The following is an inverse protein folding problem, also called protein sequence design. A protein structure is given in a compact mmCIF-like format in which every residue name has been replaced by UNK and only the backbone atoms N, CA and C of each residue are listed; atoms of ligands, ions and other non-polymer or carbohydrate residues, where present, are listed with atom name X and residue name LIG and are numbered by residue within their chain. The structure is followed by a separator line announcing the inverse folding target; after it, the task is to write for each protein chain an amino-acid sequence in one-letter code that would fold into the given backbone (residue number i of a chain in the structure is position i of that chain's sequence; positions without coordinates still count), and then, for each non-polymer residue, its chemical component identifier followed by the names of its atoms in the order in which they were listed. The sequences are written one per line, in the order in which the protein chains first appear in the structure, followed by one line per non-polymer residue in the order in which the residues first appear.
data_IF_139349413604
#
_entry.id   IF_139349413604
#
_cell.length_a   1.000
_cell.length_b   1.000
_cell.length_c   1.000
_cell.angle_alpha   90.00
_cell.angle_beta   90.00
_cell.angle_gamma   90.00
#
_symmetry.space_group_name_H-M   'P 1'
#
loop_
_entity.id
_entity.type
_entity.pdbx_description
1 polymer ?
#
# COMPACT_ATOMS: atom_id res chain seq x y z
N UNK A 1 53.35 26.83 21.69
CA UNK A 1 53.27 26.13 20.34
C UNK A 1 52.60 24.61 21.00
N UNK A 2 52.73 24.45 21.92
CA UNK A 2 52.26 23.02 22.25
C UNK A 2 51.20 22.74 23.02
N UNK A 3 50.64 23.54 23.19
CA UNK A 3 49.27 23.99 24.05
C UNK A 3 48.37 23.87 22.83
N UNK A 4 48.64 25.10 21.97
CA UNK A 4 47.80 25.15 20.22
C UNK A 4 47.95 23.63 19.63
N UNK A 5 48.57 23.47 19.50
CA UNK A 5 48.83 21.49 18.92
C UNK A 5 47.91 20.42 19.27
N UNK A 6 47.26 21.13 21.06
CA UNK A 6 46.94 19.88 21.77
C UNK A 6 45.53 20.03 21.90
N UNK A 7 44.92 21.79 21.84
CA UNK A 7 43.71 21.97 21.08
C UNK A 7 42.94 21.71 20.16
N UNK A 8 43.93 21.27 19.39
CA UNK A 8 43.71 21.15 17.94
C UNK A 8 43.57 19.77 17.54
N UNK A 9 43.92 18.93 18.34
CA UNK A 9 44.01 18.00 18.18
C UNK A 9 42.90 16.83 18.81
N UNK A 10 42.28 17.54 20.18
CA UNK A 10 41.25 17.49 20.48
C UNK A 10 39.69 18.18 19.95
N UNK A 11 40.19 19.01 19.13
CA UNK A 11 39.23 19.19 18.12
C UNK A 11 38.55 18.48 17.23
N UNK A 12 39.83 18.02 16.40
CA UNK A 12 39.47 17.10 15.97
C UNK A 12 38.94 15.08 15.94
N UNK A 13 39.45 15.01 17.56
CA UNK A 13 39.15 14.13 17.92
C UNK A 13 37.47 13.96 18.20
N UNK A 14 37.04 14.98 18.84
CA UNK A 14 35.85 15.08 18.90
C UNK A 14 34.74 15.15 17.71
N UNK A 15 35.40 15.63 16.22
CA UNK A 15 34.34 15.56 14.88
C UNK A 15 34.45 14.01 14.68
N UNK A 16 35.26 13.18 15.10
CA UNK A 16 35.03 12.34 14.80
C UNK A 16 34.04 10.86 15.56
N UNK A 17 33.72 11.44 16.33
CA UNK A 17 32.78 10.81 17.48
C UNK A 17 30.92 11.32 16.54
N UNK A 18 30.85 11.97 15.82
CA UNK A 18 29.70 12.70 15.64
C UNK A 18 29.02 11.66 13.90
N UNK A 19 30.10 10.72 14.19
CA UNK A 19 29.67 10.05 12.44
C UNK A 19 28.95 8.55 12.21
N UNK A 20 28.46 8.44 13.70
CA UNK A 20 28.07 7.23 13.57
C UNK A 20 26.57 7.02 13.79
N UNK A 21 25.87 8.13 13.26
CA UNK A 21 23.88 7.36 12.81
C UNK A 21 24.30 6.68 11.39
N UNK A 22 24.61 5.85 11.73
CA UNK A 22 24.47 4.63 10.26
C UNK A 22 23.10 3.97 10.61
N UNK A 23 22.20 4.36 10.41
CA UNK A 23 21.18 3.70 9.53
C UNK A 23 21.78 2.62 8.36
N UNK A 24 20.81 1.95 7.76
CA UNK A 24 21.51 0.72 6.84
C UNK A 24 21.59 1.77 5.62
N UNK A 25 23.44 2.42 5.29
CA UNK A 25 23.50 3.00 4.44
C UNK A 25 23.32 1.79 2.61
N UNK A 26 22.37 2.38 2.03
CA UNK A 26 22.36 2.12 0.37
C UNK A 26 22.00 0.89 0.25
N UNK A 27 20.71 -0.10 0.64
CA UNK A 27 20.11 -1.15 0.62
C UNK A 27 18.68 -0.07 0.51
N UNK A 28 17.69 -0.17 -0.80
CA UNK A 28 16.13 -0.15 -0.77
C UNK A 28 15.65 -0.86 -0.37
N UNK A 29 14.54 -0.95 -0.18
CA UNK A 29 13.33 -2.07 0.17
C UNK A 29 12.99 -2.03 -1.60
N UNK A 30 12.85 -3.53 -1.37
CA UNK A 30 12.36 -3.87 -2.48
C UNK A 30 11.13 -4.85 -2.58
N UNK A 31 10.31 -5.70 -3.67
CA UNK A 31 9.38 -6.01 -3.29
C UNK A 31 8.26 -5.09 -4.71
N UNK A 32 6.87 -5.80 -5.14
CA UNK A 32 5.80 -4.95 -5.10
C UNK A 32 4.94 -4.23 -3.98
N UNK A 33 3.80 -3.39 -4.60
CA UNK A 33 3.21 -2.90 -3.74
C UNK A 33 2.36 -3.72 -3.51
N UNK A 34 2.13 -3.83 -1.88
CA UNK A 34 0.67 -4.55 -1.52
C UNK A 34 0.80 -5.94 -1.66
N UNK A 35 2.58 -6.26 -1.70
CA UNK A 35 2.63 -7.70 -1.26
C UNK A 35 3.72 -7.67 0.48
N UNK A 36 3.12 -9.42 0.87
CA UNK A 36 3.49 -9.31 2.12
C UNK A 36 4.25 -10.29 2.62
N UNK A 37 5.25 -10.31 3.23
CA UNK A 37 6.42 -11.57 3.45
C UNK A 37 5.84 -11.71 4.92
N UNK A 38 5.30 -13.14 4.92
CA UNK A 38 4.62 -13.30 6.82
C UNK A 38 5.33 -14.44 6.70
N UNK A 39 6.47 -14.19 7.97
CA UNK A 39 7.58 -15.36 8.53
C UNK A 39 6.90 -15.25 9.98
N UNK A 40 6.51 -17.02 10.10
CA UNK A 40 6.04 -18.06 10.55
C UNK A 40 6.49 -18.89 10.85
N UNK A 41 6.32 -19.74 12.01
CA UNK A 41 6.59 -21.65 12.02
C UNK A 41 5.62 -21.83 10.71
N UNK A 42 6.07 -22.93 10.72
CA UNK A 42 5.55 -23.82 9.30
C UNK A 42 4.22 -24.21 10.32
N UNK A 43 4.52 -25.12 11.57
CA UNK A 43 3.53 -25.38 12.03
C UNK A 43 2.15 -24.61 12.78
N UNK A 44 2.39 -23.75 13.01
CA UNK A 44 1.73 -22.31 13.34
C UNK A 44 0.80 -21.57 11.86
N UNK A 45 1.20 -21.60 11.04
CA UNK A 45 1.01 -21.12 9.41
C UNK A 45 0.32 -21.67 9.37
N UNK A 46 0.07 -23.48 8.91
CA UNK A 46 -0.75 -24.43 8.90
C UNK A 46 -1.76 -24.92 9.65
N UNK A 47 -1.86 -24.06 10.63
CA UNK A 47 -2.77 -24.07 12.33
C UNK A 47 -3.92 -23.24 11.86
N UNK A 48 -4.47 -22.89 12.88
CA UNK A 48 -5.42 -22.12 13.02
C UNK A 48 -5.41 -20.61 12.90
N UNK A 49 -4.24 -20.41 13.65
CA UNK A 49 -3.16 -18.43 13.61
C UNK A 49 -3.39 -17.79 12.12
N UNK A 50 -2.06 -19.02 11.47
CA UNK A 50 -1.95 -18.86 10.23
C UNK A 50 -3.25 -18.89 8.79
N UNK A 51 -4.02 -19.56 9.40
CA UNK A 51 -5.35 -19.61 8.76
C UNK A 51 -6.16 -17.70 9.07
N UNK A 52 -6.50 -17.64 10.20
CA UNK A 52 -6.81 -15.97 11.02
C UNK A 52 -5.97 -15.03 9.85
N UNK A 53 -4.40 -15.32 10.45
CA UNK A 53 -3.82 -14.05 9.87
C UNK A 53 -3.91 -13.96 8.06
N UNK A 54 -3.74 -15.67 7.16
CA UNK A 54 -3.97 -15.39 6.00
C UNK A 54 -5.28 -14.25 5.68
N UNK A 55 -6.57 -15.14 5.91
CA UNK A 55 -8.30 -14.85 5.98
C UNK A 55 -7.96 -13.27 6.29
N UNK A 56 -7.86 -12.56 7.46
CA UNK A 56 -7.24 -11.30 7.38
C UNK A 56 -6.60 -10.36 6.23
N UNK A 57 -5.67 -10.80 6.10
CA UNK A 57 -4.53 -10.34 5.33
C UNK A 57 -5.23 -10.23 3.50
N UNK A 58 -5.81 -11.55 3.47
CA UNK A 58 -6.32 -11.77 2.08
C UNK A 58 -7.45 -10.68 1.45
N UNK A 59 -8.64 -10.28 2.74
CA UNK A 59 -9.48 -10.23 2.53
C UNK A 59 -9.86 -8.82 1.61
N UNK A 60 -11.26 -9.31 0.95
CA UNK A 60 -11.52 -8.60 -0.40
C UNK A 60 -11.49 -6.99 -0.27
N UNK A 61 -11.12 -6.59 -1.68
CA UNK A 61 -11.04 -4.77 -1.90
C UNK A 61 -12.79 -4.83 -1.87
N UNK A 62 -13.09 -3.45 -0.93
CA UNK A 62 -14.29 -3.18 -1.08
C UNK A 62 -14.93 -2.80 -2.73
N UNK A 63 -15.86 -2.65 -2.98
CA UNK A 63 -16.68 -2.61 -4.29
C UNK A 63 -16.33 -2.86 -5.40
N UNK A 64 -15.18 -3.78 -5.93
CA UNK A 64 -14.76 -4.35 -6.87
C UNK A 64 -16.20 -5.19 -7.58
N UNK A 65 -16.38 -5.39 -8.84
CA UNK A 65 -17.25 -5.92 -9.77
C UNK A 65 -16.64 -7.91 -9.19
N UNK A 66 -15.54 -8.24 -9.06
CA UNK A 66 -14.50 -9.21 -8.61
C UNK A 66 -14.26 -9.12 -7.40
N UNK A 67 -13.96 -10.23 -6.88
CA UNK A 67 -13.54 -10.52 -5.73
C UNK A 67 -12.01 -10.15 -6.04
N UNK A 68 -11.22 -9.21 -5.39
CA UNK A 68 -9.84 -9.33 -5.23
C UNK A 68 -9.12 -9.16 -3.81
N UNK A 69 -8.24 -9.26 -3.44
CA UNK A 69 -7.48 -9.52 -2.45
C UNK A 69 -7.13 -8.60 -1.73
N UNK A 70 -6.85 -7.88 -1.01
CA UNK A 70 -6.28 -7.07 -0.69
C UNK A 70 -4.65 -6.48 -0.64
N UNK A 71 -4.31 -7.91 -0.52
CA UNK A 71 -2.90 -7.83 0.09
C UNK A 71 -2.20 -9.35 -0.90
N UNK A 72 -1.59 -9.43 -1.49
CA UNK A 72 -0.72 -10.51 -2.26
C UNK A 72 0.43 -11.25 -0.71
N UNK A 73 0.43 -12.31 -0.31
CA UNK A 73 1.01 -12.98 0.76
C UNK A 73 2.17 -14.21 0.29
N UNK A 74 3.30 -13.88 0.53
CA UNK A 74 4.10 -14.87 0.53
C UNK A 74 4.78 -15.21 1.84
N UNK A 75 4.49 -16.56 2.10
CA UNK A 75 4.49 -17.57 3.48
C UNK A 75 6.60 -17.33 3.22
N UNK A 76 7.16 -17.57 4.20
CA UNK A 76 8.40 -17.76 4.85
C UNK A 76 8.69 -18.18 6.30
N UNK A 77 8.96 -19.38 6.17
CA UNK A 77 9.46 -20.43 7.47
C UNK A 77 10.89 -19.35 8.17
N UNK A 78 10.81 -19.14 9.57
CA UNK A 78 11.99 -17.86 10.00
C UNK A 78 13.41 -18.63 9.48
N UNK A 79 13.69 -20.09 9.53
CA UNK A 79 14.41 -20.86 9.38
C UNK A 79 15.24 -20.29 7.19
N UNK A 80 14.37 -19.99 6.75
CA UNK A 80 14.55 -19.59 5.15
C UNK A 80 14.38 -18.00 5.41
N UNK A 81 14.13 -17.38 6.08
CA UNK A 81 14.10 -15.58 6.53
C UNK A 81 15.21 -15.00 6.07
N UNK A 82 16.29 -14.88 5.56
CA UNK A 82 17.43 -14.46 5.32
C UNK A 82 17.88 -13.69 3.87
N UNK A 83 18.99 -13.27 3.78
CA UNK A 83 19.41 -12.77 2.53
C UNK A 83 18.64 -11.93 1.74
N UNK A 84 18.23 -11.72 0.36
CA UNK A 84 17.28 -10.52 0.24
C UNK A 84 15.52 -10.80 0.69
N UNK A 85 15.33 -11.89 1.23
CA UNK A 85 13.77 -11.36 2.03
C UNK A 85 13.95 -10.35 2.79
N UNK A 86 14.91 -10.30 3.48
CA UNK A 86 14.98 -9.52 4.65
C UNK A 86 14.88 -7.72 4.21
N UNK A 87 15.14 -7.65 2.66
CA UNK A 87 15.13 -6.32 2.38
C UNK A 87 13.60 -6.24 1.34
N UNK A 88 12.73 -7.10 1.63
CA UNK A 88 11.53 -6.45 1.37
C UNK A 88 10.77 -5.37 2.27
N UNK A 89 10.05 -5.15 1.12
CA UNK A 89 9.15 -3.71 1.81
C UNK A 89 8.19 -3.62 2.53
N UNK A 90 7.69 -4.92 2.94
CA UNK A 90 6.79 -5.14 4.17
C UNK A 90 6.53 -6.66 4.39
N UNK A 91 7.36 -6.42 5.72
CA UNK A 91 7.48 -8.11 6.61
C UNK A 91 6.12 -7.90 7.80
N UNK A 92 5.46 -9.05 7.63
CA UNK A 92 4.81 -9.42 9.15
C UNK A 92 5.77 -10.43 9.88
N UNK A 93 6.47 -10.09 10.85
CA UNK A 93 6.94 -11.33 11.51
C UNK A 93 5.70 -11.68 13.11
N UNK A 94 5.88 -13.20 13.31
CA UNK A 94 4.34 -13.69 13.82
C UNK A 94 5.88 -14.84 14.59
N UNK A 95 5.48 -14.28 16.48
CA UNK A 95 5.86 -14.91 17.14
C UNK A 95 4.83 -15.61 18.00
N UNK A 96 5.04 -16.87 18.28
CA UNK A 96 4.80 -17.75 19.12
C UNK A 96 5.46 -18.53 20.32
N UNK A 97 5.13 -17.84 21.60
CA UNK A 97 6.04 -18.26 22.17
C UNK A 97 5.45 -17.99 23.89
N UNK A 98 4.99 -19.06 24.67
CA UNK A 98 4.17 -18.74 25.93
C UNK A 98 5.52 -18.38 27.09
N UNK A 99 6.27 -18.77 27.08
CA UNK A 99 7.50 -18.56 27.93
C UNK A 99 7.66 -17.08 28.22
N UNK A 100 7.37 -16.09 26.94
CA UNK A 100 8.13 -14.77 26.66
C UNK A 100 7.27 -14.14 26.67
N UNK A 101 5.91 -14.49 26.10
CA UNK A 101 4.62 -13.49 25.78
C UNK A 101 3.57 -14.04 26.36
N UNK A 102 2.57 -12.91 27.38
CA UNK A 102 1.88 -12.98 27.83
C UNK A 102 0.06 -12.79 27.48
N UNK A 103 0.40 -11.69 26.57
CA UNK A 103 -0.62 -11.43 25.21
C UNK A 103 0.05 -11.68 24.29
N UNK A 104 -1.64 -11.04 23.50
CA UNK A 104 -1.01 -10.74 22.46
C UNK A 104 -0.88 -9.72 22.10
N UNK A 105 0.54 -9.06 21.53
CA UNK A 105 1.01 -7.67 20.99
C UNK A 105 1.21 -7.41 19.48
N UNK A 106 1.14 -5.73 18.97
CA UNK A 106 1.56 -5.51 17.71
C UNK A 106 2.84 -4.32 18.33
N UNK A 107 3.58 -5.06 17.36
CA UNK A 107 4.87 -3.29 16.99
C UNK A 107 5.27 -3.19 15.19
N UNK A 108 5.41 -1.93 15.26
CA UNK A 108 6.04 -1.92 13.90
C UNK A 108 7.51 -1.10 14.04
N UNK A 109 8.64 -1.74 13.15
CA UNK A 109 9.33 -0.90 12.87
C UNK A 109 9.65 -0.26 11.35
N UNK A 110 10.38 0.82 11.18
CA UNK A 110 10.79 1.37 9.72
C UNK A 110 11.74 1.28 9.44
N UNK A 111 12.48 0.79 8.29
CA UNK A 111 14.12 0.69 8.00
C UNK A 111 14.87 -0.10 8.29
N UNK A 112 14.45 -1.31 9.00
CA UNK A 112 15.29 -2.15 9.83
C UNK A 112 16.03 -2.65 8.66
N UNK A 113 16.16 -3.03 7.97
CA UNK A 113 17.26 -3.74 7.12
C UNK A 113 17.52 -2.96 5.77
N UNK A 114 16.31 -2.23 4.97
CA UNK A 114 16.52 -1.43 3.60
C UNK A 114 15.86 -0.45 4.58
N UNK A 115 16.22 0.82 3.62
CA UNK A 115 15.01 1.93 3.72
C UNK A 115 13.73 2.01 2.86
N UNK A 116 12.51 2.58 3.47
CA UNK A 116 11.46 2.23 2.81
C UNK A 116 10.71 0.89 3.20
N UNK A 117 11.19 0.70 4.77
CA UNK A 117 10.66 -0.59 4.51
C UNK A 117 9.53 -0.69 5.92
N UNK A 118 8.90 -1.49 6.39
CA UNK A 118 7.99 -1.88 7.21
C UNK A 118 7.94 -2.94 7.87
N UNK A 119 8.45 -3.40 9.23
CA UNK A 119 8.42 -4.65 9.78
C UNK A 119 7.27 -4.68 10.63
N UNK A 120 6.40 -5.49 10.75
CA UNK A 120 5.68 -5.74 11.76
C UNK A 120 5.67 -7.02 12.40
N UNK A 121 5.70 -6.82 13.56
CA UNK A 121 6.14 -7.73 14.64
C UNK A 121 4.82 -8.29 15.49
N UNK A 122 4.15 -9.05 15.17
CA UNK A 122 3.06 -9.94 16.40
C UNK A 122 3.51 -10.99 17.15
N UNK A 123 3.51 -10.79 18.88
CA UNK A 123 3.92 -11.19 19.39
C UNK A 123 2.64 -12.36 20.00
N UNK A 124 2.62 -13.37 20.50
CA UNK A 124 1.41 -13.69 21.23
C UNK A 124 2.18 -15.01 21.90
N UNK A 125 1.23 -15.69 23.48
CA UNK A 125 1.76 -16.52 24.20
C UNK A 125 1.07 -17.92 23.24
N UNK A 126 0.20 -17.85 22.33
CA UNK A 126 -0.69 -19.43 21.71
C UNK A 126 -1.20 -18.77 20.54
N UNK A 127 -1.19 -19.80 19.21
CA UNK A 127 -2.02 -19.59 18.74
C UNK A 127 -3.78 -19.12 18.82
N UNK A 128 -3.99 -19.59 20.05
CA UNK A 128 -5.43 -18.65 20.26
C UNK A 128 -5.37 -17.47 20.49
N UNK A 129 -4.16 -17.17 21.35
CA UNK A 129 -4.09 -15.40 21.34
C UNK A 129 -4.19 -14.56 20.43
N UNK A 130 -3.75 -15.10 18.96
CA UNK A 130 -3.61 -14.62 17.88
C UNK A 130 -4.82 -14.43 17.68
N UNK A 131 -5.82 -15.49 17.40
CA UNK A 131 -7.21 -15.79 17.00
C UNK A 131 -8.19 -14.85 17.49
N UNK A 132 -8.13 -14.26 19.23
CA UNK A 132 -8.45 -13.51 19.88
C UNK A 132 -8.56 -12.45 19.61
N UNK A 133 -7.01 -11.81 19.12
CA UNK A 133 -6.70 -10.61 18.79
C UNK A 133 -7.26 -10.46 17.39
N UNK A 134 -7.05 -11.04 16.48
CA UNK A 134 -7.72 -10.96 15.47
C UNK A 134 -9.14 -10.37 15.00
N UNK A 135 -10.06 -11.30 16.09
CA UNK A 135 -11.30 -10.81 16.09
C UNK A 135 -11.39 -10.10 17.14
N UNK A 136 -10.74 -9.39 17.75
CA UNK A 136 -10.99 -8.02 18.97
C UNK A 136 -10.59 -6.83 17.79
N UNK A 137 -9.67 -6.60 17.17
CA UNK A 137 -9.26 -5.70 15.64
C UNK A 137 -9.28 -6.13 14.54
N UNK A 138 -10.51 -6.35 14.16
CA UNK A 138 -10.86 -6.69 12.63
C UNK A 138 -10.38 -6.14 11.66
N UNK A 139 -9.10 -6.64 10.69
CA UNK A 139 -8.60 -5.55 9.44
C UNK A 139 -7.56 -5.05 10.39
N UNK A 140 -7.09 -5.14 11.35
CA UNK A 140 -5.88 -4.33 11.76
C UNK A 140 -4.61 -4.30 11.06
N UNK A 141 -4.29 -5.65 10.61
CA UNK A 141 -3.25 -6.02 9.75
C UNK A 141 -3.39 -5.32 8.62
N UNK A 142 -4.48 -6.23 8.03
CA UNK A 142 -4.96 -5.34 6.48
C UNK A 142 -4.81 -3.74 6.37
N UNK A 143 -5.18 -3.15 6.71
CA UNK A 143 -5.62 -1.90 7.19
C UNK A 143 -4.18 -0.95 7.26
N UNK A 144 -3.47 -1.48 7.89
CA UNK A 144 -2.14 -1.57 8.57
C UNK A 144 -1.28 -1.30 6.99
N UNK A 145 -0.91 -2.33 6.50
CA UNK A 145 -0.09 -2.62 5.29
C UNK A 145 -0.38 -1.93 3.93
N UNK A 146 -2.49 -1.70 3.54
CA UNK A 146 -2.60 -0.91 2.99
C UNK A 146 -2.39 0.56 2.88
N UNK A 147 -2.36 0.85 4.37
CA UNK A 147 -2.29 2.69 4.56
C UNK A 147 -0.86 3.19 4.71
N UNK A 148 0.15 2.02 4.83
CA UNK A 148 1.56 2.05 4.37
C UNK A 148 2.03 1.92 3.24
N UNK A 149 1.47 1.60 2.12
CA UNK A 149 0.93 1.60 0.85
C UNK A 149 0.69 2.67 0.29
N UNK A 150 -0.24 3.31 0.77
CA UNK A 150 -1.31 4.25 0.21
C UNK A 150 -0.22 5.28 0.24
N UNK A 151 0.26 5.49 1.80
CA UNK A 151 1.45 6.55 2.20
C UNK A 151 2.68 7.35 1.25
N UNK A 152 3.20 5.74 0.85
CA UNK A 152 4.12 5.62 0.24
C UNK A 152 4.14 6.41 -1.78
N UNK A 153 2.52 5.85 -1.89
CA UNK A 153 2.35 6.13 -2.99
C UNK A 153 1.76 7.75 -3.01
N UNK A 154 1.03 8.25 -2.20
CA UNK A 154 0.66 9.64 -2.08
C UNK A 154 2.55 10.50 -1.86
N UNK A 155 2.97 10.43 -1.26
CA UNK A 155 4.40 10.67 -0.93
C UNK A 155 5.61 10.79 -2.32
N UNK A 156 4.97 10.00 -3.59
CA UNK A 156 5.49 9.54 -4.69
C UNK A 156 4.77 10.37 -5.67
N UNK A 157 3.27 10.70 -5.45
CA UNK A 157 2.43 11.19 -6.46
C UNK A 157 2.72 12.96 -6.19
N UNK A 158 3.24 13.40 -4.32
CA UNK A 158 3.27 15.06 -3.89
C UNK A 158 4.93 15.38 -5.23
N UNK A 159 5.51 14.39 -5.34
CA UNK A 159 7.10 14.51 -6.36
C UNK A 159 7.28 14.57 -7.21
N UNK A 160 5.99 13.70 -8.00
CA UNK A 160 6.13 13.05 -9.41
C UNK A 160 4.45 12.97 -10.02
N UNK A 161 3.99 14.02 -10.57
CA UNK A 161 2.76 13.84 -10.90
C UNK A 161 2.06 14.58 -12.77
N UNK A 162 0.77 13.68 -13.01
CA UNK A 162 0.64 14.38 -14.28
C UNK A 162 0.52 15.93 -14.51
N UNK A 163 1.37 16.87 -14.65
CA UNK A 163 0.80 18.43 -14.96
C UNK A 163 -0.63 18.14 -16.00
N UNK A 164 -0.75 17.57 -16.97
CA UNK A 164 -1.78 17.95 -17.95
C UNK A 164 -3.04 17.15 -17.28
N UNK A 165 -2.91 15.99 -16.23
CA UNK A 165 -4.59 15.91 -15.48
C UNK A 165 -5.38 16.73 -14.64
N UNK A 166 -3.91 17.43 -13.28
CA UNK A 166 -3.93 18.62 -12.78
C UNK A 166 -4.68 19.87 -13.23
N UNK A 167 -3.82 20.41 -14.58
CA UNK A 167 -4.30 21.69 -15.03
C UNK A 167 -6.04 21.69 -15.57
N UNK A 168 -5.95 20.37 -16.11
CA UNK A 168 -7.60 20.65 -16.28
C UNK A 168 -8.03 20.20 -15.55
N UNK A 169 -8.45 18.96 -14.11
CA UNK A 169 -8.82 19.20 -13.66
C UNK A 169 -9.26 20.68 -12.74
N UNK A 170 -7.81 21.37 -12.49
CA UNK A 170 -7.94 22.29 -11.84
C UNK A 170 -9.12 23.81 -12.75
N UNK A 171 -8.64 23.30 -13.68
CA UNK A 171 -9.31 24.71 -14.60
C UNK A 171 -10.38 24.56 -15.31
N UNK A 172 -10.79 23.03 -15.15
CA UNK A 172 -12.49 22.87 -15.70
C UNK A 172 -13.39 22.47 -14.90
N UNK A 173 -13.10 21.56 -13.36
CA UNK A 173 -13.44 21.05 -12.64
C UNK A 173 -13.58 21.37 -10.95
N UNK A 174 -12.72 22.85 -11.10
CA UNK A 174 -12.20 22.92 -9.71
C UNK A 174 -11.67 21.67 -8.57
N UNK A 175 -11.23 21.07 -9.01
CA UNK A 175 -10.56 19.68 -8.50
C UNK A 175 -9.20 20.06 -8.37
N UNK A 176 -8.29 19.56 -7.58
CA UNK A 176 -6.75 19.46 -7.56
C UNK A 176 -6.25 17.52 -7.11
N UNK A 177 -5.96 17.16 -8.15
CA UNK A 177 -5.70 15.70 -8.10
C UNK A 177 -4.34 15.14 -8.39
N UNK A 178 -3.47 14.92 -7.78
CA UNK A 178 -1.95 14.64 -8.63
C UNK A 178 -2.37 12.94 -8.76
N UNK A 179 -2.17 13.02 -9.91
CA UNK A 179 -1.77 11.49 -10.94
C UNK A 179 -1.02 11.09 -11.33
N UNK A 180 -0.45 9.61 -11.41
CA UNK A 180 0.75 9.28 -12.04
C UNK A 180 1.50 10.12 -13.42
N UNK A 181 2.34 10.89 -13.28
CA UNK A 181 3.00 11.42 -14.28
C UNK A 181 3.19 10.80 -16.01
N UNK A 182 2.96 9.52 -16.24
CA UNK A 182 2.89 9.12 -17.34
C UNK A 182 0.93 8.98 -17.73
N UNK A 183 -0.04 9.50 -17.03
CA UNK A 183 -1.29 10.17 -17.55
C UNK A 183 -1.05 11.31 -18.30
N UNK A 184 -1.09 10.44 -19.92
CA UNK A 184 -0.74 11.95 -20.57
C UNK A 184 -1.84 12.11 -21.42
N UNK A 185 -2.95 10.84 -21.94
CA UNK A 185 -3.96 10.74 -22.79
C UNK A 185 -5.68 11.03 -21.73
N UNK A 186 -5.94 11.92 -22.40
CA UNK A 186 -6.98 12.72 -21.74
C UNK A 186 -8.66 12.77 -22.75
N UNK A 187 -9.58 12.74 -22.35
CA UNK A 187 -10.99 13.51 -22.66
C UNK A 187 -11.72 13.95 -21.52
N UNK A 188 -12.19 15.42 -21.95
CA UNK A 188 -12.82 15.98 -20.59
C UNK A 188 -13.96 16.86 -21.29
N UNK A 189 -14.99 16.79 -20.37
CA UNK A 189 -16.39 17.36 -20.75
C UNK A 189 -16.86 17.89 -19.75
N UNK A 190 -17.91 18.69 -19.80
CA UNK A 190 -18.25 19.46 -18.57
C UNK A 190 -18.59 19.05 -16.92
N UNK A 191 -19.29 17.46 -17.43
CA UNK A 191 -19.47 16.71 -15.90
C UNK A 191 -18.53 15.60 -15.90
N UNK A 192 -17.13 15.37 -16.73
CA UNK A 192 -17.16 13.96 -17.31
C UNK A 192 -15.67 14.65 -17.49
N UNK A 193 -14.12 13.92 -16.88
CA UNK A 193 -13.12 13.94 -17.19
C UNK A 193 -12.56 12.18 -17.04
N UNK A 194 -11.61 11.94 -18.45
CA UNK A 194 -10.74 10.57 -17.81
C UNK A 194 -9.70 10.93 -18.33
N UNK A 195 -8.58 10.37 -18.07
CA UNK A 195 -6.96 10.12 -17.89
C UNK A 195 -6.45 8.66 -18.36
N UNK A 196 -5.56 8.61 -19.15
CA UNK A 196 -4.67 7.18 -19.16
C UNK A 196 -3.25 7.01 -19.28
N UNK A 197 -2.38 5.83 -19.06
CA UNK A 197 -1.41 5.93 -19.26
C UNK A 197 -1.20 5.36 -20.67
N UNK A 198 -2.46 5.21 -21.27
CA UNK A 198 -2.72 4.18 -22.45
C UNK A 198 -1.69 3.12 -22.65
N UNK A 199 -0.86 1.96 -21.90
CA UNK A 199 -0.17 1.08 -21.97
C UNK A 199 -0.78 -0.08 -21.84
N UNK A 200 0.03 -1.01 -22.86
CA UNK A 200 -0.47 -2.29 -23.04
C UNK A 200 -0.65 -3.02 -22.40
N UNK A 201 0.11 -2.64 -21.30
CA UNK A 201 -0.18 -3.65 -20.15
C UNK A 201 0.47 -2.60 -18.66
N UNK A 202 -0.54 -2.93 -17.93
CA UNK A 202 -0.43 -2.38 -16.83
C UNK A 202 -1.20 -0.83 -16.94
N UNK A 203 -2.25 -1.02 -17.78
CA UNK A 203 -2.97 0.21 -18.32
C UNK A 203 -3.68 0.74 -17.03
N UNK A 204 -3.51 2.20 -16.71
CA UNK A 204 -4.32 2.74 -15.68
C UNK A 204 -5.57 3.82 -15.97
N UNK A 205 -6.56 3.86 -15.62
CA UNK A 205 -7.16 4.96 -16.02
C UNK A 205 -7.72 5.84 -14.55
N UNK A 206 -8.05 6.98 -14.99
CA UNK A 206 -8.72 7.86 -13.78
C UNK A 206 -9.61 8.61 -14.37
N UNK A 207 -10.92 8.31 -13.82
CA UNK A 207 -11.92 8.77 -14.51
C UNK A 207 -12.59 9.92 -12.82
N UNK A 208 -12.80 11.30 -13.37
CA UNK A 208 -13.51 12.16 -12.56
C UNK A 208 -14.68 12.63 -13.04
N UNK A 209 -16.08 12.22 -12.65
CA UNK A 209 -17.21 13.02 -13.16
C UNK A 209 -17.89 13.37 -11.71
N UNK A 210 -18.99 14.40 -11.79
CA UNK A 210 -20.12 15.26 -11.15
C UNK A 210 -21.33 14.72 -11.97
N UNK A 211 -21.88 15.08 -10.50
CA UNK A 211 -23.46 14.93 -10.15
C UNK A 211 -24.37 15.71 -9.92
N UNK A 212 -25.79 15.96 -9.29
CA UNK A 212 -26.07 17.11 -8.62
C UNK A 212 -26.61 16.09 -7.02
N UNK A 213 -26.40 16.58 -6.10
CA UNK A 213 -26.39 15.59 -4.57
C UNK A 213 -28.39 15.84 -5.02
N UNK A 214 -28.76 15.20 -4.72
CA UNK A 214 -30.17 15.32 -4.34
C UNK A 214 -31.23 14.46 -3.79
N UNK A 215 -30.58 13.05 -3.40
CA UNK A 215 -31.10 12.25 -2.53
C UNK A 215 -29.79 11.78 -1.28
N UNK A 216 -30.35 11.17 -0.01
CA UNK A 216 -29.91 11.31 1.21
C UNK A 216 -28.60 9.85 0.64
N UNK A 217 -29.70 9.21 0.17
CA UNK A 217 -28.54 7.66 0.01
C UNK A 217 -27.75 7.86 -0.87
N UNK A 218 -27.25 8.66 -2.03
CA UNK A 218 -26.69 8.61 -2.70
C UNK A 218 -24.98 8.41 -2.19
N UNK A 219 -24.34 8.55 -0.65
CA UNK A 219 -23.43 7.64 -0.60
C UNK A 219 -23.28 6.54 -0.47
N UNK A 220 -24.26 5.81 -0.52
CA UNK A 220 -24.67 4.49 -0.07
C UNK A 220 -23.85 3.63 -0.92
N UNK A 221 -22.67 2.49 -1.13
CA UNK A 221 -22.38 1.55 -1.91
C UNK A 221 -23.15 1.07 -2.79
N UNK A 222 -24.41 0.76 -2.55
CA UNK A 222 -25.20 0.33 -3.78
C UNK A 222 -25.32 1.25 -5.00
N UNK A 223 -25.64 2.71 -4.30
CA UNK A 223 -25.62 3.70 -5.10
C UNK A 223 -24.46 4.35 -6.08
N UNK A 224 -23.50 4.46 -5.78
CA UNK A 224 -22.01 4.86 -5.68
C UNK A 224 -21.73 3.65 -7.08
N UNK A 225 -21.88 2.59 -6.78
CA UNK A 225 -21.34 1.47 -7.72
C UNK A 225 -22.89 1.29 -9.03
N UNK A 226 -23.45 1.78 -8.42
CA UNK A 226 -25.08 1.52 -9.92
C UNK A 226 -24.93 3.63 -10.96
N UNK A 227 -24.24 4.15 -10.08
CA UNK A 227 -23.88 5.35 -11.08
C UNK A 227 -22.54 5.20 -11.64
N UNK A 228 -21.25 4.93 -11.10
CA UNK A 228 -20.15 4.26 -12.04
C UNK A 228 -20.66 3.81 -12.83
N UNK A 229 -21.15 2.76 -12.73
CA UNK A 229 -21.53 1.66 -14.31
C UNK A 229 -22.55 3.01 -15.17
N UNK A 230 -23.49 3.59 -14.61
CA UNK A 230 -23.95 4.05 -15.94
C UNK A 230 -23.59 5.34 -16.59
N UNK A 231 -22.54 5.98 -15.63
CA UNK A 231 -21.70 6.73 -16.25
C UNK A 231 -20.08 6.62 -17.22
N UNK A 232 -20.03 4.74 -16.83
CA UNK A 232 -18.49 4.61 -17.71
C UNK A 232 -19.63 3.74 -18.80
N UNK A 233 -20.81 3.31 -18.96
CA UNK A 233 -21.68 3.05 -19.81
C UNK A 233 -21.68 4.05 -21.05
N UNK A 234 -22.00 5.48 -20.42
CA UNK A 234 -22.26 6.32 -21.25
C UNK A 234 -21.13 6.94 -22.05
N UNK A 235 -19.70 7.17 -21.21
CA UNK A 235 -18.56 7.68 -21.44
C UNK A 235 -17.98 7.07 -22.15
N UNK A 236 -17.21 5.57 -21.79
CA UNK A 236 -16.67 4.55 -22.35
C UNK A 236 -17.40 2.97 -22.84
N UNK A 237 -17.77 3.39 -23.43
CA UNK A 237 -18.87 2.24 -24.40
C UNK A 237 -17.71 0.90 -24.64
N UNK A 238 -18.08 0.07 -24.25
CA UNK A 238 -17.21 -1.41 -24.71
C UNK A 238 -17.15 -1.37 -26.14
N UNK A 239 -16.51 -2.49 -26.71
CA UNK A 239 -16.51 -3.32 -28.05
C UNK A 239 -18.00 -3.94 -27.95
N UNK A 240 -18.68 -4.54 -27.10
CA UNK A 240 -19.92 -4.97 -26.95
C UNK A 240 -20.82 -4.40 -25.99
N UNK A 241 -22.30 -3.16 -26.04
CA UNK A 241 -22.89 -2.71 -25.28
C UNK A 241 -23.31 -3.35 -24.02
N UNK A 242 -22.85 -4.50 -24.03
CA UNK A 242 -23.47 -5.86 -22.92
C UNK A 242 -22.38 -6.13 -21.98
N UNK A 243 -21.40 -5.69 -22.12
CA UNK A 243 -19.92 -5.85 -21.80
C UNK A 243 -19.41 -5.54 -20.34
N UNK A 244 -19.26 -5.95 -19.22
CA UNK A 244 -19.28 -5.30 -18.08
C UNK A 244 -17.79 -4.59 -18.30
N UNK A 245 -17.77 -3.10 -16.95
CA UNK A 245 -16.86 -2.23 -17.22
C UNK A 245 -15.83 -2.55 -17.80
N UNK A 246 -14.94 -3.96 -16.66
CA UNK A 246 -13.59 -3.94 -16.85
C UNK A 246 -13.48 -4.67 -18.69
N UNK A 247 -14.46 -5.09 -18.64
CA UNK A 247 -14.28 -5.51 -20.47
C UNK A 247 -14.08 -4.03 -21.73
N UNK A 248 -15.36 -2.66 -21.41
CA UNK A 248 -15.41 -1.92 -22.08
C UNK A 248 -13.98 -1.34 -22.01
N UNK A 249 -13.14 -1.33 -20.96
CA UNK A 249 -12.28 -0.21 -21.24
C UNK A 249 -10.76 -1.16 -21.91
N UNK A 250 -11.11 -2.36 -22.54
CA UNK A 250 -9.79 -2.89 -23.37
C UNK A 250 -9.74 -2.49 -24.91
N UNK A 251 -11.14 -1.89 -24.98
CA UNK A 251 -11.26 -1.21 -26.46
C UNK A 251 -11.05 -0.06 -27.21
N UNK A 252 -10.34 1.01 -26.24
CA UNK A 252 -10.19 2.21 -26.10
C UNK A 252 -8.73 1.40 -26.85
N UNK A 253 -8.00 1.77 -27.92
CA UNK A 253 -7.42 1.92 -28.86
C UNK A 253 -6.79 3.27 -29.18
#
# INVERSE_FOLDING_TARGET
MKKISLQISLLMFLVLLGACSSGPVGKRATGLAYEVVVVMKKADWDGSSGKAIKQELTSDVPGLPQSEPALKITYVDPSQFDGLLTYVRNILIVNIDPSIYTKASISYENDRWAKGQVVVTLNAPSPEAIIEYSQAHPKALVDFFVKVEMNRAIGQLEKDYSTVVMDNLKNNHDLMLNAPSNMTYYRDTTDFFWASNNANTGRTDLIVYTFPYTDPNTFTAEYLVAKRDSVLKENLPGAAAEAPWSQAMSGLH
#
